data_IF_611500234987
#
_entry.id   IF_611500234987
#
_cell.length_a   1.000
_cell.length_b   1.000
_cell.length_c   1.000
_cell.angle_alpha   90.00
_cell.angle_beta   90.00
_cell.angle_gamma   90.00
#
_symmetry.space_group_name_H-M   'P 1'
#
loop_
_entity.id
_entity.type
_entity.pdbx_description
1 polymer ?
#
# COMPACT_ATOMS: atom_id res chain seq x y z
N UNK A 1 22.86 -35.93 25.79
CA UNK A 1 21.64 -34.68 25.83
C UNK A 1 21.75 -33.39 25.10
N UNK A 2 23.15 -33.26 24.65
CA UNK A 2 23.42 -32.22 23.53
C UNK A 2 22.47 -32.27 22.63
N UNK A 3 22.23 -33.74 22.16
CA UNK A 3 21.28 -33.95 20.86
C UNK A 3 19.72 -34.11 20.61
N UNK A 4 19.50 -33.98 22.22
CA UNK A 4 18.04 -33.16 22.37
C UNK A 4 18.27 -32.01 21.95
N UNK A 5 18.72 -31.33 22.56
CA UNK A 5 18.52 -29.79 22.44
C UNK A 5 19.48 -28.84 20.94
N UNK A 6 20.05 -29.68 20.51
CA UNK A 6 19.99 -30.16 18.92
C UNK A 6 18.93 -30.16 18.16
N UNK A 7 18.30 -31.07 18.44
CA UNK A 7 16.76 -31.19 18.10
C UNK A 7 15.88 -30.02 18.06
N UNK A 8 15.78 -29.53 19.43
CA UNK A 8 14.68 -28.86 19.83
C UNK A 8 14.72 -27.13 19.24
N UNK A 9 16.29 -26.53 19.07
CA UNK A 9 16.79 -25.56 18.38
C UNK A 9 16.42 -25.57 17.45
N UNK A 10 16.41 -26.73 16.20
CA UNK A 10 15.65 -26.86 14.93
C UNK A 10 14.67 -26.95 14.64
N UNK A 11 13.74 -27.45 15.70
CA UNK A 11 12.68 -27.33 15.52
C UNK A 11 11.89 -25.89 16.03
N UNK A 12 12.22 -25.27 16.79
CA UNK A 12 11.89 -24.04 16.87
C UNK A 12 12.28 -22.58 15.89
N UNK A 13 13.64 -23.05 15.24
CA UNK A 13 13.95 -22.25 14.25
C UNK A 13 12.93 -22.55 13.15
N UNK A 14 12.71 -24.08 12.92
CA UNK A 14 11.76 -23.86 11.67
C UNK A 14 10.48 -23.46 11.60
N UNK A 15 10.16 -23.40 13.26
CA UNK A 15 8.58 -23.11 13.17
C UNK A 15 8.86 -21.39 13.23
N UNK A 16 9.97 -20.88 13.62
CA UNK A 16 9.84 -19.11 13.58
C UNK A 16 10.33 -18.70 12.49
N UNK A 17 10.83 -19.71 11.52
CA UNK A 17 10.97 -19.44 10.05
C UNK A 17 9.66 -19.64 8.99
N UNK A 18 8.98 -20.65 9.10
CA UNK A 18 7.18 -20.59 9.03
C UNK A 18 6.05 -19.41 9.41
N UNK A 19 6.43 -19.23 10.53
CA UNK A 19 5.84 -18.26 11.53
C UNK A 19 5.83 -16.82 10.78
N UNK A 20 7.69 -16.46 10.48
CA UNK A 20 7.64 -15.07 10.22
C UNK A 20 7.69 -15.36 8.77
N UNK A 21 7.60 -16.38 7.93
CA UNK A 21 7.20 -16.20 6.07
C UNK A 21 5.75 -15.97 6.72
N UNK A 22 4.73 -16.63 7.00
CA UNK A 22 3.26 -16.69 7.22
C UNK A 22 2.78 -14.75 7.34
N UNK A 23 3.14 -14.25 8.33
CA UNK A 23 3.17 -12.84 9.12
C UNK A 23 4.14 -11.96 7.86
N UNK A 24 5.55 -12.29 7.50
CA UNK A 24 5.52 -11.21 6.26
C UNK A 24 5.27 -11.30 4.86
N UNK A 25 3.91 -11.96 4.76
CA UNK A 25 3.79 -11.91 3.34
C UNK A 25 2.50 -11.36 2.98
N UNK A 26 2.11 -10.53 4.65
CA UNK A 26 0.84 -9.64 4.70
C UNK A 26 1.00 -8.10 4.51
N UNK A 27 2.52 -7.79 4.39
CA UNK A 27 2.82 -6.37 4.54
C UNK A 27 2.58 -6.27 2.90
N UNK A 28 1.23 -5.76 2.48
CA UNK A 28 0.85 -5.14 0.97
C UNK A 28 2.01 -4.33 0.67
N UNK A 29 2.54 -4.35 -0.66
CA UNK A 29 3.38 -2.85 -1.51
C UNK A 29 3.02 -1.66 -1.58
N UNK A 30 3.17 -0.56 -0.37
CA UNK A 30 2.84 0.44 -0.66
C UNK A 30 3.39 0.98 -1.72
N UNK A 31 2.26 1.38 -2.75
CA UNK A 31 2.76 1.97 -3.81
C UNK A 31 3.40 3.57 -3.75
N UNK A 32 2.56 4.12 -3.24
CA UNK A 32 2.67 5.98 -2.58
C UNK A 32 2.14 5.81 -1.50
N UNK A 33 2.54 6.57 -0.45
CA UNK A 33 1.95 7.73 0.13
C UNK A 33 2.70 8.62 0.49
N UNK A 34 1.44 9.44 0.60
CA UNK A 34 1.06 11.36 0.81
C UNK A 34 1.03 12.25 1.77
N UNK A 35 1.34 12.45 2.74
CA UNK A 35 0.93 13.26 3.63
C UNK A 35 1.23 14.69 3.42
N UNK A 36 -0.21 15.13 3.67
CA UNK A 36 -0.90 16.39 3.78
C UNK A 36 -1.29 16.97 4.71
N UNK A 37 -0.73 18.27 5.33
CA UNK A 37 -0.43 19.07 6.73
C UNK A 37 -1.23 21.21 6.38
N UNK A 38 -2.49 21.00 6.51
CA UNK A 38 -2.80 22.28 6.42
C UNK A 38 -3.14 23.03 5.11
N UNK A 39 -3.33 21.63 4.13
CA UNK A 39 -3.28 21.88 2.87
C UNK A 39 -2.30 22.00 1.86
N UNK A 40 -0.82 21.63 2.97
CA UNK A 40 -0.25 21.64 2.44
C UNK A 40 0.72 20.04 2.20
N UNK A 41 1.39 19.68 0.77
CA UNK A 41 1.72 18.31 0.61
C UNK A 41 3.47 18.82 1.25
N UNK A 42 3.49 17.44 2.76
CA UNK A 42 4.85 17.89 3.54
C UNK A 42 5.49 16.79 2.85
N UNK A 43 4.93 15.01 2.78
CA UNK A 43 5.86 14.49 2.40
C UNK A 43 4.96 13.43 1.12
N UNK A 44 6.05 12.92 0.37
CA UNK A 44 5.74 12.06 -0.62
C UNK A 44 6.27 10.94 -0.66
N UNK A 45 6.45 9.92 -0.98
CA UNK A 45 6.87 8.17 -1.19
C UNK A 45 6.01 7.95 -2.31
N UNK A 46 7.28 7.49 -3.19
CA UNK A 46 6.63 6.33 -4.20
C UNK A 46 6.37 7.30 -5.77
N UNK A 47 6.30 6.48 -6.50
CA UNK A 47 5.55 7.17 -8.22
C UNK A 47 3.98 7.56 -8.15
N UNK A 48 4.07 8.80 -7.97
CA UNK A 48 2.49 9.18 -7.97
C UNK A 48 2.24 9.41 -9.57
N UNK A 49 1.25 9.36 -9.88
CA UNK A 49 0.86 9.52 -10.95
C UNK A 49 0.35 11.49 -10.91
N UNK A 50 0.49 11.94 -11.51
CA UNK A 50 1.02 13.86 -11.24
C UNK A 50 -0.43 14.48 -11.66
N UNK A 51 -1.16 13.90 -12.18
CA UNK A 51 -2.61 14.63 -12.24
C UNK A 51 -3.79 14.18 -11.23
N UNK A 52 -3.33 12.72 -10.50
CA UNK A 52 -3.75 12.27 -9.40
C UNK A 52 -3.08 13.56 -7.93
N UNK A 53 -1.80 13.73 -7.92
CA UNK A 53 -1.17 14.43 -6.99
C UNK A 53 -1.79 16.08 -6.99
N UNK A 54 -1.79 16.39 -8.67
CA UNK A 54 -2.27 17.88 -8.72
C UNK A 54 -3.62 17.96 -8.21
N UNK A 55 -4.42 16.98 -8.50
CA UNK A 55 -6.14 16.79 -7.70
C UNK A 55 -6.22 16.87 -6.42
N UNK A 56 -5.43 16.03 -5.76
CA UNK A 56 -4.92 16.05 -4.52
C UNK A 56 -4.81 17.17 -3.35
N UNK A 57 -3.66 17.86 -4.27
CA UNK A 57 -3.32 19.06 -3.67
C UNK A 57 -4.40 20.29 -3.84
N UNK A 58 -4.79 20.38 -4.66
CA UNK A 58 -6.21 20.99 -5.27
C UNK A 58 -7.71 20.85 -3.97
N UNK A 59 -7.46 19.88 -3.67
CA UNK A 59 -8.19 19.39 -3.19
C UNK A 59 -7.94 19.63 -0.80
N UNK A 60 -7.03 18.78 -1.11
CA UNK A 60 -6.34 19.61 0.18
C UNK A 60 -5.67 21.24 0.15
N UNK A 61 -5.48 21.80 -0.42
CA UNK A 61 -5.49 23.57 -0.42
C UNK A 61 -6.73 24.50 0.04
N UNK A 62 -7.86 23.75 -0.89
CA UNK A 62 -9.07 24.24 -0.42
C UNK A 62 -10.00 24.09 0.80
N UNK A 63 -9.62 22.29 0.90
CA UNK A 63 -10.16 22.53 2.23
C UNK A 63 -9.81 22.29 4.12
N UNK A 64 -7.96 22.88 3.47
CA UNK A 64 -7.02 23.20 5.01
C UNK A 64 -7.03 21.91 5.11
N UNK A 65 -6.82 20.66 4.69
CA UNK A 65 -6.97 19.44 5.07
C UNK A 65 -5.50 18.58 5.65
N UNK A 66 -5.54 18.08 6.79
CA UNK A 66 -4.38 17.57 7.87
C UNK A 66 -4.51 15.93 7.62
N UNK A 67 -4.12 15.38 6.56
CA UNK A 67 -4.27 14.04 5.81
C UNK A 67 -3.46 13.27 5.30
N UNK A 68 -3.44 11.76 5.49
CA UNK A 68 -2.52 10.75 4.84
C UNK A 68 -3.10 10.03 3.68
N UNK A 69 -2.65 10.11 2.78
CA UNK A 69 -3.27 9.38 1.29
C UNK A 69 -2.28 8.26 1.22
N UNK A 70 -2.91 6.74 1.11
CA UNK A 70 -1.64 5.92 0.83
C UNK A 70 -2.40 4.91 0.41
N UNK A 71 -1.58 4.45 -0.43
CA UNK A 71 -2.15 3.36 -1.49
C UNK A 71 -1.03 2.17 -1.56
N UNK A 72 -1.90 1.25 -0.82
CA UNK A 72 -1.43 -0.31 -0.71
C UNK A 72 -2.25 -1.21 -1.75
N UNK A 73 -1.03 -2.15 -2.79
CA UNK A 73 -1.61 -3.09 -3.29
C UNK A 73 -1.08 -4.94 -2.46
N UNK A 74 -1.81 -5.08 -1.96
CA UNK A 74 -2.31 -6.79 -1.16
C UNK A 74 -3.44 -7.34 -2.23
N UNK A 75 -2.97 -8.36 -3.56
CA UNK A 75 -3.89 -8.75 -4.39
C UNK A 75 -4.55 -7.52 -4.94
N UNK A 76 -4.90 -7.08 -4.22
CA UNK A 76 -6.10 -5.73 -5.15
C UNK A 76 -5.37 -4.09 -4.47
N UNK A 77 -6.07 -3.16 -5.27
CA UNK A 77 -5.10 -1.88 -4.80
C UNK A 77 -5.88 -1.45 -4.39
N UNK A 78 -5.73 -0.85 -2.66
CA UNK A 78 -6.69 -0.34 -1.96
C UNK A 78 -6.29 1.14 -1.30
N UNK A 79 -6.43 2.15 -1.35
CA UNK A 79 -6.73 3.62 -0.84
C UNK A 79 -7.05 4.21 0.47
N UNK A 80 -6.03 3.74 1.15
CA UNK A 80 -6.28 4.48 2.45
C UNK A 80 -6.15 6.15 2.56
N UNK A 81 -7.19 6.69 3.00
CA UNK A 81 -7.24 7.53 3.30
C UNK A 81 -7.31 8.47 5.17
N UNK A 82 -6.74 8.78 5.72
CA UNK A 82 -6.80 9.59 7.20
C UNK A 82 -8.89 9.93 7.63
N UNK A 83 -8.91 8.88 8.53
CA UNK A 83 -10.21 8.81 9.03
C UNK A 83 -10.70 10.70 9.41
N UNK A 84 -9.88 11.74 9.48
CA UNK A 84 -9.73 13.19 10.21
C UNK A 84 -10.65 13.74 8.20
N UNK A 85 -10.89 13.18 7.00
CA UNK A 85 -11.35 13.37 5.86
C UNK A 85 -13.31 13.06 5.82
N UNK A 86 -13.77 14.11 5.60
CA UNK A 86 -14.74 13.94 5.24
C UNK A 86 -15.37 12.76 4.33
N UNK A 87 -16.32 12.19 4.99
CA UNK A 87 -16.29 10.98 3.68
C UNK A 87 -16.79 11.85 2.55
N UNK A 88 -17.17 12.60 1.99
CA UNK A 88 -17.49 13.23 0.67
C UNK A 88 -15.99 13.37 -0.25
N UNK A 89 -15.29 13.95 0.50
CA UNK A 89 -13.47 14.30 0.03
C UNK A 89 -13.17 12.98 -0.13
N UNK A 90 -13.07 11.96 0.80
CA UNK A 90 -13.08 10.41 0.61
C UNK A 90 -13.39 10.09 -0.76
N UNK A 91 -14.58 10.23 -1.11
CA UNK A 91 -15.15 9.28 -2.30
C UNK A 91 -14.83 10.22 -3.87
N UNK A 92 -13.86 11.80 -3.30
CA UNK A 92 -14.13 12.47 -4.84
C UNK A 92 -12.15 12.13 -4.79
N UNK A 93 -11.83 11.79 -3.88
CA UNK A 93 -10.59 11.61 -4.06
C UNK A 93 -10.52 10.03 -4.62
N UNK A 94 -10.81 9.25 -4.36
CA UNK A 94 -11.29 7.73 -5.03
C UNK A 94 -11.96 7.70 -6.17
N UNK A 95 -12.66 8.90 -6.77
CA UNK A 95 -12.78 9.09 -8.19
C UNK A 95 -11.70 9.20 -8.75
N UNK A 96 -10.62 10.27 -8.13
CA UNK A 96 -9.67 10.75 -8.96
C UNK A 96 -8.17 9.28 -9.37
N UNK A 97 -8.36 8.72 -8.18
CA UNK A 97 -7.30 7.29 -8.44
C UNK A 97 -7.64 6.54 -9.19
N UNK A 98 -6.27 6.68 -10.54
CA UNK A 98 -6.92 5.75 -11.42
C UNK A 98 -6.78 4.43 -11.22
N UNK A 99 -7.51 3.94 -10.72
CA UNK A 99 -7.26 2.05 -10.01
C UNK A 99 -6.93 1.24 -11.11
N UNK A 100 -7.66 1.71 -13.06
CA UNK A 100 -7.44 0.83 -14.11
C UNK A 100 -5.63 0.78 -14.39
N UNK A 101 -5.26 1.90 -13.87
CA UNK A 101 -3.37 1.60 -14.18
C UNK A 101 -2.73 0.59 -13.16
N UNK A 102 -3.38 0.37 -12.33
CA UNK A 102 -2.55 -0.26 -11.00
C UNK A 102 -3.29 -1.58 -11.11
N UNK A 103 -4.34 -2.34 -11.81
CA UNK A 103 -5.20 -3.19 -11.38
C UNK A 103 -5.08 -4.06 -12.93
N UNK A 104 -4.62 -3.07 -13.64
CA UNK A 104 -4.14 -4.26 -15.14
C UNK A 104 -3.59 -5.38 -14.33
N UNK A 105 -4.55 -6.84 -14.75
CA UNK A 105 -3.80 -8.01 -14.22
C UNK A 105 -2.62 -8.34 -16.18
N UNK A 106 -1.72 -8.22 -14.98
CA UNK A 106 -0.18 -9.30 -15.96
C UNK A 106 -1.00 -10.20 -16.50
N UNK A 107 -1.79 -9.50 -17.98
CA UNK A 107 -2.03 -11.22 -18.67
C UNK A 107 -1.06 -11.86 -19.47
N UNK A 108 -1.20 -12.78 -18.57
CA UNK A 108 0.41 -13.89 -18.61
C UNK A 108 0.56 -14.22 -20.13
N UNK A 109 1.86 -14.02 -20.55
CA UNK A 109 2.19 -14.32 -21.68
C UNK A 109 3.23 -15.36 -22.12
N UNK A 110 2.99 -16.56 -21.38
CA UNK A 110 3.39 -17.97 -21.26
C UNK A 110 3.32 -19.16 -22.00
N UNK A 111 2.10 -18.57 -22.79
CA UNK A 111 1.61 -19.72 -23.74
C UNK A 111 2.40 -19.51 -25.01
N UNK A 112 3.66 -19.60 -24.85
CA UNK A 112 4.29 -19.89 -26.13
C UNK A 112 3.62 -21.03 -27.15
N UNK A 113 3.07 -21.12 -27.86
CA UNK A 113 2.65 -22.18 -28.90
C UNK A 113 3.50 -22.28 -30.11
N UNK A 114 4.72 -23.05 -30.28
CA UNK A 114 5.41 -23.14 -31.06
C UNK A 114 6.03 -24.86 -30.64
#
# INVERSE_FOLDING_TARGET
>A
MADNIIKILIIVGLFFLAYKLIFTSSRGLTLFEMHFKDGKLTNHKGKIPERFERECRAIAKSNKLTCTIRAEKSGHVRLHVSANVGDNLIQQIRNQFPFEYYDKKQQDSSKLKG
#
